data_IF_446045240510
#
_entry.id   IF_446045240510
#
_cell.length_a   1.000
_cell.length_b   1.000
_cell.length_c   1.000
_cell.angle_alpha   90.00
_cell.angle_beta   90.00
_cell.angle_gamma   90.00
#
_symmetry.space_group_name_H-M   'P 1'
#
loop_
_entity.id
_entity.type
_entity.pdbx_description
1 polymer ?
#
# COMPACT_ATOMS: atom_id res chain seq x y z
N UNK A 1 10.51 16.76 -13.99
CA UNK A 1 10.43 16.36 -12.60
C UNK A 1 10.17 15.33 -12.62
N UNK A 2 11.45 14.77 -12.01
CA UNK A 2 12.29 13.42 -12.41
C UNK A 2 11.47 12.42 -11.43
N UNK A 3 10.62 11.00 -12.35
CA UNK A 3 10.04 10.08 -12.10
C UNK A 3 11.10 9.40 -10.97
N UNK A 4 11.50 9.92 -9.65
CA UNK A 4 11.34 8.19 -8.84
C UNK A 4 10.20 7.26 -8.94
N UNK A 5 10.56 6.25 -9.56
CA UNK A 5 9.52 5.09 -10.35
C UNK A 5 8.85 5.22 -8.85
N UNK A 6 8.05 5.69 -8.52
CA UNK A 6 6.65 5.95 -7.03
C UNK A 6 6.41 4.30 -6.63
N UNK A 7 6.91 3.82 -6.36
CA UNK A 7 7.20 2.04 -6.10
C UNK A 7 6.87 1.87 -4.74
N UNK A 8 6.03 0.95 -4.39
CA UNK A 8 5.07 0.36 -2.88
C UNK A 8 6.79 -0.30 -2.67
N UNK A 9 6.46 -0.16 -1.45
CA UNK A 9 7.76 -0.92 -0.68
C UNK A 9 7.11 -1.83 0.16
N UNK A 10 7.43 -3.38 0.81
CA UNK A 10 7.11 -3.95 1.99
C UNK A 10 7.54 -2.95 3.39
N UNK A 11 5.96 -2.94 3.94
CA UNK A 11 6.13 -2.19 5.39
C UNK A 11 6.61 -3.07 6.68
N UNK A 12 6.56 -4.12 6.18
CA UNK A 12 7.33 -5.47 7.21
C UNK A 12 8.79 -4.96 7.62
N UNK A 13 8.93 -4.95 8.65
CA UNK A 13 10.24 -4.32 9.56
C UNK A 13 11.12 -5.56 8.88
N UNK A 14 11.85 -4.64 8.31
CA UNK A 14 13.44 -5.29 7.66
C UNK A 14 13.37 -5.99 6.25
N UNK A 15 11.70 -6.21 5.69
CA UNK A 15 11.39 -6.53 4.47
C UNK A 15 12.49 -5.66 3.34
N UNK A 16 11.42 -4.64 3.54
CA UNK A 16 11.59 -3.50 2.17
C UNK A 16 11.36 -3.95 0.95
N UNK A 17 11.46 -5.20 0.29
CA UNK A 17 11.18 -5.67 -0.95
C UNK A 17 10.19 -4.68 -1.44
N UNK A 18 10.82 -4.14 -3.11
CA UNK A 18 9.68 -3.45 -4.25
C UNK A 18 8.70 -4.21 -3.98
N UNK A 19 7.32 -3.67 -3.97
CA UNK A 19 6.30 -4.71 -4.43
C UNK A 19 5.92 -4.64 -5.84
N UNK A 20 5.60 -5.79 -6.32
CA UNK A 20 5.35 -6.22 -8.00
C UNK A 20 4.32 -7.13 -7.41
N UNK A 21 3.77 -6.73 -8.78
CA UNK A 21 1.74 -7.71 -9.08
C UNK A 21 1.09 -7.35 -8.18
N UNK A 22 1.20 -8.31 -7.24
CA UNK A 22 0.22 -7.99 -5.92
C UNK A 22 0.39 -7.14 -4.44
N UNK A 23 0.12 -6.55 -4.04
CA UNK A 23 -0.09 -6.36 -2.83
C UNK A 23 -0.98 -6.49 -1.86
N UNK A 24 -0.34 -6.69 -0.17
CA UNK A 24 -1.54 -6.73 0.63
C UNK A 24 -1.56 -5.21 1.23
N UNK A 25 -2.85 -4.52 0.84
CA UNK A 25 -3.03 -3.41 1.78
C UNK A 25 -3.70 -3.45 2.76
N UNK A 26 -3.62 -2.19 3.72
CA UNK A 26 -4.25 -2.01 5.35
C UNK A 26 -5.02 -0.99 5.43
N UNK A 27 -6.29 -1.20 6.00
CA UNK A 27 -6.92 0.48 6.03
C UNK A 27 -6.02 1.71 6.81
N UNK A 28 -5.33 0.95 7.68
CA UNK A 28 -4.09 1.83 8.00
C UNK A 28 -3.10 2.52 7.57
N UNK A 29 -3.01 2.17 6.23
CA UNK A 29 -2.17 2.75 5.22
C UNK A 29 -0.76 2.12 4.75
N UNK A 30 -1.18 0.49 5.61
CA UNK A 30 0.34 -0.23 5.48
C UNK A 30 0.19 -1.03 4.13
N UNK A 31 1.38 -1.66 3.23
CA UNK A 31 1.31 -2.39 2.14
C UNK A 31 2.45 -3.63 2.69
N UNK A 32 1.88 -4.78 2.08
CA UNK A 32 2.85 -5.68 2.64
C UNK A 32 3.11 -6.56 1.22
N UNK A 33 4.39 -7.28 1.05
CA UNK A 33 4.22 -8.19 -0.03
C UNK A 33 3.63 -9.49 0.05
N UNK A 34 3.38 -10.55 -1.17
CA UNK A 34 2.46 -11.68 -0.56
C UNK A 34 2.86 -12.47 0.08
N UNK A 35 4.08 -12.74 0.79
CA UNK A 35 5.04 -13.67 1.83
C UNK A 35 4.38 -13.39 3.20
N UNK A 36 4.73 -12.10 3.38
CA UNK A 36 4.03 -11.03 4.69
C UNK A 36 2.94 -11.11 4.87
N UNK A 37 2.20 -10.72 3.81
CA UNK A 37 0.88 -10.72 3.74
C UNK A 37 -0.13 -11.72 4.02
N UNK A 38 0.32 -12.74 3.62
CA UNK A 38 -0.18 -14.33 3.43
C UNK A 38 0.27 -15.23 4.48
N UNK A 39 1.19 -14.81 5.61
CA UNK A 39 1.23 -15.54 6.49
C UNK A 39 0.53 -14.76 8.04
N UNK A 40 0.78 -13.11 8.04
CA UNK A 40 0.43 -12.66 9.13
C UNK A 40 -1.29 -12.47 8.95
N UNK A 41 -1.92 -12.42 8.18
CA UNK A 41 -3.38 -11.97 7.38
C UNK A 41 -4.33 -12.93 7.69
N UNK A 42 -3.63 -14.24 7.70
CA UNK A 42 -4.51 -14.97 7.89
C UNK A 42 -4.27 -16.08 9.22
N UNK A 43 -3.76 -15.32 9.88
CA UNK A 43 -4.03 -15.41 11.48
C UNK A 43 -5.20 -14.48 12.39
N UNK A 44 -5.77 -14.97 13.39
CA UNK A 44 -7.45 -14.18 13.83
C UNK A 44 -6.56 -14.40 15.48
N UNK A 45 -6.75 -13.09 15.97
CA UNK A 45 -6.75 -11.47 15.12
C UNK A 45 -6.18 -11.32 14.52
N UNK A 46 -6.27 -10.58 13.13
CA UNK A 46 -5.23 -9.97 12.24
C UNK A 46 -4.84 -8.45 12.63
N UNK A 47 -3.68 -8.57 12.91
CA UNK A 47 -2.97 -7.00 13.67
C UNK A 47 -2.10 -6.49 12.78
N UNK A 48 -1.86 -5.24 12.05
CA UNK A 48 -0.77 -4.75 11.00
C UNK A 48 0.67 -4.99 11.96
N UNK A 49 1.29 -5.80 11.11
CA UNK A 49 2.76 -5.66 11.77
C UNK A 49 3.68 -4.37 11.59
N UNK A 50 3.32 -3.42 10.75
CA UNK A 50 3.80 -1.97 11.24
C UNK A 50 3.56 -1.21 12.18
N UNK A 51 1.88 -1.36 12.23
CA UNK A 51 1.67 -0.22 13.53
C UNK A 51 0.78 -0.93 14.54
N UNK A 52 0.62 -2.16 14.52
CA UNK A 52 0.21 -3.08 15.75
C UNK A 52 -1.57 -2.79 15.70
N UNK A 53 -1.86 -1.86 14.91
CA UNK A 53 -3.31 -1.40 14.73
C UNK A 53 -4.45 -3.27 14.18
N UNK A 54 -5.18 -3.11 15.13
CA UNK A 54 -6.11 -3.91 15.06
C UNK A 54 -7.00 -4.10 13.50
N UNK A 55 -7.17 -5.62 13.01
CA UNK A 55 -7.53 -5.20 11.63
C UNK A 55 -8.77 -6.57 11.65
N UNK A 56 -10.17 -6.13 12.03
CA UNK A 56 -10.91 -6.47 12.13
C UNK A 56 -12.01 -6.31 10.94
N UNK A 57 -12.03 -5.56 10.73
CA UNK A 57 -13.39 -4.93 9.65
C UNK A 57 -13.01 -5.66 8.14
N UNK A 58 -14.36 -6.18 7.19
CA UNK A 58 -14.18 -7.07 5.91
C UNK A 58 -13.11 -6.50 5.17
N UNK A 59 -13.06 -5.05 5.26
CA UNK A 59 -12.13 -4.74 4.18
C UNK A 59 -10.64 -3.84 4.70
N UNK A 60 -10.55 -4.18 5.98
CA UNK A 60 -9.21 -3.21 6.50
C UNK A 60 -7.97 -4.19 5.93
N UNK A 61 -8.58 -5.53 5.15
CA UNK A 61 -7.31 -6.07 4.57
C UNK A 61 -7.65 -6.62 3.13
N UNK A 62 -6.86 -5.74 1.96
CA UNK A 62 -7.44 -6.00 0.76
C UNK A 62 -6.17 -6.69 0.22
N UNK A 63 -6.26 -7.61 -0.81
CA UNK A 63 -5.23 -8.14 -1.46
C UNK A 63 -5.55 -7.39 -3.05
N UNK A 64 -4.57 -6.33 -3.17
CA UNK A 64 -4.88 -5.59 -4.95
C UNK A 64 -3.14 -6.17 -5.38
N UNK A 65 -4.04 -6.06 -7.17
CA UNK A 65 -3.04 -5.51 -8.36
C UNK A 65 -2.69 -4.04 -8.27
N UNK A 66 -1.22 -4.42 -8.54
CA UNK A 66 -0.65 -3.30 -8.74
C UNK A 66 -0.63 -2.54 -10.18
N UNK A 67 -1.05 -3.56 -10.92
CA UNK A 67 -0.93 -2.87 -12.38
C UNK A 67 -2.35 -3.86 -12.92
N UNK A 68 -3.48 -3.46 -12.49
CA UNK A 68 -4.88 -4.01 -13.03
C UNK A 68 -4.50 -3.58 -14.98
N UNK A 69 -5.40 -4.09 -15.97
CA UNK A 69 -5.65 -4.51 -16.76
C UNK A 69 -6.37 -2.42 -17.27
N UNK A 70 -6.51 -2.26 -18.36
CA UNK A 70 -7.02 -1.24 -18.78
C UNK A 70 -9.04 -1.31 -18.89
N UNK A 71 -9.38 -2.46 -18.95
CA UNK A 71 -10.52 -2.28 -18.74
C UNK A 71 -11.38 -2.20 -17.27
N UNK A 72 -10.41 -3.06 -16.39
CA UNK A 72 -11.04 -2.56 -14.92
C UNK A 72 -10.30 -1.26 -14.49
N UNK A 73 -9.42 -0.52 -15.36
CA UNK A 73 -9.34 0.81 -14.58
C UNK A 73 -10.47 1.61 -15.02
N UNK A 74 -11.09 1.42 -16.86
CA UNK A 74 -12.13 1.91 -17.12
C UNK A 74 -13.76 1.87 -16.28
N UNK A 75 -13.94 0.51 -15.89
CA UNK A 75 -14.79 -0.17 -14.96
C UNK A 75 -14.99 -0.05 -13.26
N UNK A 76 -14.04 0.09 -12.72
CA UNK A 76 -14.09 0.13 -11.17
C UNK A 76 -14.31 1.05 -10.74
N UNK A 77 -14.91 2.45 -11.44
CA UNK A 77 -15.67 3.09 -10.73
C UNK A 77 -17.10 3.70 -11.52
N UNK A 78 -17.17 3.09 -12.48
CA UNK A 78 -18.38 3.34 -13.52
C UNK A 78 -20.10 2.94 -12.78
N UNK A 79 -20.89 3.98 -12.46
CA UNK A 79 -21.82 4.05 -12.22
C UNK A 79 -21.90 4.93 -10.96
N UNK A 80 -21.03 4.80 -10.10
CA UNK A 80 -21.00 5.67 -8.95
C UNK A 80 -21.44 7.55 -9.49
N UNK A 81 -21.50 8.00 -8.45
CA UNK A 81 -22.07 9.71 -8.34
C UNK A 81 -20.50 9.83 -8.36
N UNK A 82 -20.27 11.50 -8.84
CA UNK A 82 -18.95 12.25 -8.96
C UNK A 82 -18.51 12.25 -7.33
N UNK A 83 -19.84 12.87 -6.55
CA UNK A 83 -18.99 12.93 -5.33
C UNK A 83 -18.38 11.63 -4.49
N UNK A 84 -18.81 10.69 -4.43
CA UNK A 84 -18.02 8.95 -4.54
C UNK A 84 -16.79 9.00 -5.31
N UNK A 85 -17.33 9.00 -6.47
CA UNK A 85 -15.85 9.07 -7.08
C UNK A 85 -14.30 9.99 -6.68
N UNK A 86 -14.63 11.31 -6.17
CA UNK A 86 -13.74 12.33 -5.91
C UNK A 86 -13.13 11.57 -4.53
N UNK A 87 -14.16 11.07 -3.28
CA UNK A 87 -13.67 10.83 -2.23
C UNK A 87 -13.08 9.39 -2.71
N UNK A 88 -13.29 8.18 -3.54
CA UNK A 88 -12.29 7.12 -3.34
C UNK A 88 -11.12 7.71 -3.98
N UNK A 89 -11.00 8.33 -4.57
CA UNK A 89 -9.73 9.14 -5.48
C UNK A 89 -8.43 10.01 -4.39
N UNK A 90 -9.91 10.49 -3.34
CA UNK A 90 -8.62 11.33 -2.60
C UNK A 90 -8.41 10.66 -1.71
N UNK A 91 -8.49 8.81 -1.23
CA UNK A 91 -8.40 8.40 -0.45
C UNK A 91 -7.51 7.54 -0.73
N UNK A 92 -7.23 7.52 -2.02
CA UNK A 92 -6.34 6.68 -2.65
C UNK A 92 -5.13 7.48 -3.01
N UNK A 93 -5.52 8.36 -3.17
CA UNK A 93 -4.10 9.57 -3.30
C UNK A 93 -3.30 9.34 -1.42
N UNK A 94 -3.74 10.09 -0.62
CA UNK A 94 -4.05 9.91 0.54
C UNK A 94 -2.90 8.84 1.25
N UNK A 95 -3.21 7.73 0.66
CA UNK A 95 -2.84 6.09 1.14
C UNK A 95 -1.22 6.42 0.36
N UNK A 96 -1.00 6.81 -0.83
CA UNK A 96 0.13 7.28 -1.77
C UNK A 96 0.88 8.03 -0.49
N UNK A 97 0.36 9.39 -0.39
CA UNK A 97 1.25 10.42 0.23
C UNK A 97 1.77 9.83 1.23
N UNK A 98 1.22 9.06 1.79
CA UNK A 98 1.19 8.18 3.33
C UNK A 98 2.82 7.50 2.89
N UNK A 99 2.38 6.84 1.91
CA UNK A 99 3.98 5.45 1.20
C UNK A 99 4.98 6.71 1.27
N UNK A 100 5.00 7.68 0.52
CA UNK A 100 6.19 8.42 0.26
C UNK A 100 6.82 9.29 0.98
N UNK A 101 5.63 9.62 1.88
CA UNK A 101 6.44 10.54 3.27
C UNK A 101 6.82 9.53 4.66
N UNK A 102 6.43 8.34 4.40
CA UNK A 102 6.93 7.15 5.16
C UNK A 102 8.64 6.91 5.03
N UNK A 103 8.41 6.94 3.43
CA UNK A 103 9.81 6.58 2.76
C UNK A 103 11.03 7.32 3.31
N UNK A 104 10.36 9.09 2.42
CA UNK A 104 11.39 9.92 3.01
C UNK A 104 11.85 9.94 4.68
N UNK A 105 11.23 9.61 5.67
CA UNK A 105 11.47 9.60 6.97
C UNK A 105 12.86 8.56 7.05
N UNK A 106 12.02 7.68 6.70
CA UNK A 106 13.00 6.69 6.26
C UNK A 106 14.54 6.94 6.20
N UNK A 107 14.93 7.57 5.08
CA UNK A 107 15.98 7.94 4.09
C UNK A 107 16.53 9.06 4.84
N UNK A 108 15.98 9.90 5.70
CA UNK A 108 16.68 10.69 6.38
C UNK A 108 17.19 10.18 7.96
N UNK A 109 16.80 9.37 8.41
CA UNK A 109 17.00 8.62 9.41
C UNK A 109 18.14 7.89 9.51
N UNK A 110 17.97 7.02 8.26
CA UNK A 110 19.04 5.61 8.37
C UNK A 110 19.77 5.81 6.86
N UNK A 111 20.90 6.67 6.17
CA UNK A 111 21.71 6.74 5.53
C UNK A 111 21.88 5.35 4.16
N UNK A 112 21.18 4.53 4.76
CA UNK A 112 21.45 3.63 4.02
C UNK A 112 20.94 2.74 2.51
N UNK A 113 19.95 3.42 2.32
CA UNK A 113 19.21 3.74 1.27
C UNK A 113 19.86 4.74 -0.01
N UNK A 114 20.81 5.37 0.00
CA UNK A 114 21.21 6.13 -0.61
C UNK A 114 22.70 5.53 -1.96
N UNK A 115 22.37 4.40 -1.96
CA UNK A 115 23.37 3.84 -3.35
C UNK A 115 22.88 2.49 -4.40
N UNK A 116 21.50 3.94 -5.09
CA UNK A 116 21.38 2.70 -6.67
C UNK A 116 22.45 3.36 -7.23
N UNK A 117 23.95 2.02 -7.46
CA UNK A 117 24.41 2.49 -8.68
C UNK A 117 24.38 1.28 -9.52
#
# INVERSE_FOLDING_TARGET
MSLCEDSLFCNFPKCRAKLIGFAWVTSCSHAFCDQHGAGEFSRSPAICPACSSALSGKLDIVRTELSPSEEYKAMVLAGLRPETILDITARALAFWNYQVNNIYFLTFTHPVIARCR
#
